data_IF_478250517511
#
_entry.id   IF_478250517511
#
_cell.length_a   1.000
_cell.length_b   1.000
_cell.length_c   1.000
_cell.angle_alpha   90.00
_cell.angle_beta   90.00
_cell.angle_gamma   90.00
#
_symmetry.space_group_name_H-M   'P 1'
#
loop_
_entity.id
_entity.type
_entity.pdbx_description
1 polymer ?
#
# COMPACT_ATOMS: atom_id res chain seq x y z
N UNK A 1 -14.68 13.45 8.23
CA UNK A 1 -13.35 14.45 7.82
C UNK A 1 -12.63 12.98 8.13
N UNK A 2 -11.91 12.79 7.56
CA UNK A 2 -10.46 12.33 7.53
C UNK A 2 -9.52 13.18 8.41
N UNK A 3 -9.09 12.53 9.66
CA UNK A 3 -8.57 13.06 10.78
C UNK A 3 -7.23 13.43 10.71
N UNK A 4 -6.96 14.44 10.67
CA UNK A 4 -5.36 14.84 10.45
C UNK A 4 -4.66 14.02 11.29
N UNK A 5 -3.20 13.02 10.56
CA UNK A 5 -1.78 13.36 11.26
C UNK A 5 -1.81 11.73 11.70
N UNK A 6 -2.24 10.51 10.41
CA UNK A 6 -1.84 9.55 10.48
C UNK A 6 -0.52 9.65 9.24
N UNK A 7 0.71 9.33 9.82
CA UNK A 7 1.69 9.37 8.92
C UNK A 7 1.50 8.04 7.97
N UNK A 8 0.87 7.98 6.93
CA UNK A 8 1.15 7.70 5.67
C UNK A 8 2.12 7.47 4.39
N UNK A 9 2.33 6.39 4.45
CA UNK A 9 2.95 6.11 3.05
C UNK A 9 1.93 6.14 1.86
N UNK A 10 3.25 6.21 0.49
CA UNK A 10 2.10 6.27 -0.72
C UNK A 10 1.06 5.35 -0.73
N UNK A 11 1.28 3.97 -0.02
CA UNK A 11 0.16 3.02 -0.25
C UNK A 11 -0.70 3.71 0.72
N UNK A 12 -0.61 3.59 1.83
CA UNK A 12 -1.73 3.89 2.85
C UNK A 12 -2.65 5.33 2.38
N UNK A 13 -1.99 6.21 1.74
CA UNK A 13 -2.60 7.24 0.78
C UNK A 13 -3.52 6.39 -0.26
N UNK A 14 -3.22 5.81 -0.98
CA UNK A 14 -3.78 5.11 -2.21
C UNK A 14 -5.01 4.59 -1.76
N UNK A 15 -4.84 3.34 -0.53
CA UNK A 15 -6.35 3.17 0.40
C UNK A 15 -7.49 3.73 0.66
N UNK A 16 -6.74 4.81 1.25
CA UNK A 16 -7.65 6.16 1.96
C UNK A 16 -8.04 6.74 0.48
N UNK A 17 -7.30 7.26 -0.34
CA UNK A 17 -7.92 7.54 -1.70
C UNK A 17 -8.90 6.93 -2.59
N UNK A 18 -8.69 5.25 -2.65
CA UNK A 18 -10.01 4.60 -3.05
C UNK A 18 -10.91 3.99 -2.26
N UNK A 19 -10.66 4.31 -1.09
CA UNK A 19 -11.84 3.97 -0.15
C UNK A 19 -12.11 2.24 0.37
N UNK A 20 -10.44 2.23 0.19
CA UNK A 20 -9.88 0.80 0.83
C UNK A 20 -9.57 0.83 2.01
N UNK A 21 -10.39 -0.39 2.86
CA UNK A 21 -9.37 -0.59 4.36
C UNK A 21 -8.38 -1.54 4.32
N UNK A 22 -7.38 -1.42 5.58
CA UNK A 22 -6.18 -1.67 5.24
C UNK A 22 -6.27 -3.78 5.31
N UNK A 23 -7.68 -4.12 6.11
CA UNK A 23 -8.31 -5.32 6.28
C UNK A 23 -8.36 -5.92 4.90
N UNK A 24 -8.92 -5.50 3.63
CA UNK A 24 -9.29 -5.47 2.53
C UNK A 24 -8.19 -5.75 1.69
N UNK A 25 -7.18 -4.64 1.76
CA UNK A 25 -5.68 -5.07 1.37
C UNK A 25 -4.84 -6.07 1.66
N UNK A 26 -4.82 -6.58 2.86
CA UNK A 26 -4.15 -7.63 3.50
C UNK A 26 -5.01 -8.73 3.11
N UNK A 27 -5.97 -8.48 3.10
CA UNK A 27 -7.01 -10.01 2.61
C UNK A 27 -6.61 -10.42 1.36
N UNK A 28 -6.83 -9.38 0.23
CA UNK A 28 -6.63 -9.00 -0.70
C UNK A 28 -5.17 -9.66 -1.80
N UNK A 29 -4.21 -9.31 -0.97
CA UNK A 29 -2.58 -9.24 -1.43
C UNK A 29 -1.85 -10.63 -0.70
N UNK A 30 -3.02 -11.43 0.45
CA UNK A 30 -2.75 -12.29 1.23
C UNK A 30 -1.42 -12.03 2.16
N UNK A 31 -1.11 -10.97 3.10
CA UNK A 31 -0.27 -10.86 3.76
C UNK A 31 -0.16 -10.59 5.64
N UNK A 32 0.04 -10.94 6.26
CA UNK A 32 -0.20 -10.81 7.50
C UNK A 32 -0.61 -9.28 8.14
N UNK A 33 -0.82 -9.30 9.44
CA UNK A 33 -1.83 -7.72 9.96
C UNK A 33 0.00 -7.06 10.18
N UNK A 34 1.02 -7.13 10.69
CA UNK A 34 2.27 -6.64 10.92
C UNK A 34 2.44 -6.30 9.35
N UNK A 35 2.90 -6.64 8.63
CA UNK A 35 3.45 -5.95 7.19
C UNK A 35 2.60 -5.23 6.59
N UNK A 36 1.28 -5.67 6.58
CA UNK A 36 0.28 -4.62 5.90
C UNK A 36 0.31 -2.91 6.75
N UNK A 37 0.63 -3.33 7.84
CA UNK A 37 0.59 -2.01 9.15
C UNK A 37 1.88 -1.50 8.60
N UNK A 38 2.87 -1.89 8.46
CA UNK A 38 4.37 -1.83 8.27
C UNK A 38 4.35 -0.55 6.70
N UNK A 39 3.87 -1.63 5.72
CA UNK A 39 3.61 -0.72 3.98
C UNK A 39 2.74 0.83 4.50
N UNK A 40 1.73 0.43 4.97
CA UNK A 40 0.84 2.07 4.89
C UNK A 40 1.92 2.96 5.92
N UNK A 41 2.36 2.50 6.81
CA UNK A 41 2.94 3.78 7.89
C UNK A 41 4.60 4.43 7.77
N UNK A 42 5.03 2.87 7.27
CA UNK A 42 6.89 3.28 7.34
C UNK A 42 7.19 3.27 6.01
N UNK A 43 7.45 4.80 5.78
CA UNK A 43 8.25 4.93 4.07
C UNK A 43 9.47 4.46 4.15
N UNK A 44 10.06 4.26 4.90
CA UNK A 44 11.84 2.93 4.52
C UNK A 44 11.23 1.90 4.65
N UNK A 45 10.04 1.19 4.41
CA UNK A 45 9.90 -0.30 4.25
C UNK A 45 9.84 -0.79 3.20
N UNK A 46 10.96 -1.49 2.55
CA UNK A 46 10.85 -1.82 1.50
C UNK A 46 10.66 -3.21 1.15
N UNK A 47 9.70 -3.60 0.94
CA UNK A 47 9.26 -5.53 1.21
C UNK A 47 10.16 -5.92 -0.12
N UNK A 48 10.34 -7.56 -0.30
CA UNK A 48 10.59 -8.48 -1.13
C UNK A 48 10.21 -8.10 -2.23
N UNK A 49 10.86 -7.93 -3.69
CA UNK A 49 9.68 -8.19 -4.89
C UNK A 49 8.51 -8.75 -5.10
N UNK A 50 8.65 -10.24 -4.38
CA UNK A 50 7.59 -10.64 -4.58
C UNK A 50 6.34 -9.85 -4.37
N UNK A 51 6.26 -9.62 -3.14
CA UNK A 51 5.23 -8.48 -2.23
C UNK A 51 4.90 -7.28 -3.30
N UNK A 52 6.19 -6.37 -4.00
CA UNK A 52 6.30 -5.53 -4.42
C UNK A 52 5.28 -5.93 -5.54
N UNK A 53 5.31 -6.87 -6.10
CA UNK A 53 4.50 -7.04 -7.45
C UNK A 53 2.76 -7.30 -7.16
N UNK A 54 3.03 -7.92 -5.83
CA UNK A 54 1.29 -8.59 -5.49
C UNK A 54 0.94 -6.75 -5.27
N UNK A 55 1.70 -5.85 -4.19
CA UNK A 55 1.25 -4.92 -4.30
C UNK A 55 0.94 -4.36 -5.53
N UNK A 56 1.61 -3.82 -6.65
CA UNK A 56 1.81 -3.20 -7.86
C UNK A 56 0.32 -3.76 -8.60
N UNK A 57 -0.06 -5.00 -8.53
CA UNK A 57 -1.03 -5.96 -8.54
C UNK A 57 -2.17 -5.34 -8.99
N UNK A 58 -2.54 -5.05 -7.00
CA UNK A 58 -3.63 -4.65 -6.71
C UNK A 58 -3.38 -3.17 -6.85
N UNK A 59 -2.86 -2.29 -6.42
CA UNK A 59 -2.82 -0.90 -7.27
C UNK A 59 -3.12 -0.31 -8.80
N UNK A 60 -2.56 -1.08 -9.57
CA UNK A 60 -2.96 -1.31 -10.84
C UNK A 60 -4.35 -1.93 -11.01
N UNK A 61 -4.84 -2.12 -10.51
CA UNK A 61 -7.00 -2.09 -10.79
C UNK A 61 -7.46 -0.83 -10.73
N UNK A 62 -6.99 0.48 -10.20
CA UNK A 62 -6.89 1.39 -10.07
C UNK A 62 -6.79 2.34 -10.95
N UNK A 63 -5.37 2.54 -10.91
CA UNK A 63 -4.28 3.49 -11.59
C UNK A 63 -3.59 2.12 -12.69
N UNK A 64 -4.09 1.83 -13.99
CA UNK A 64 -3.43 1.36 -14.81
C UNK A 64 -2.08 2.10 -15.45
N UNK A 65 -0.75 1.15 -15.25
CA UNK A 65 0.58 1.71 -15.78
C UNK A 65 1.08 2.31 -14.79
N UNK A 66 0.63 2.25 -13.06
CA UNK A 66 1.52 2.92 -12.52
C UNK A 66 2.83 1.45 -12.13
N UNK A 67 3.86 2.84 -12.03
CA UNK A 67 5.54 1.78 -11.13
C UNK A 67 5.52 1.88 -9.81
N UNK A 68 6.60 0.86 -9.74
CA UNK A 68 6.61 0.89 -8.54
C UNK A 68 7.42 1.82 -7.66
N UNK A 69 8.16 2.96 -8.11
CA UNK A 69 9.24 4.21 -7.99
C UNK A 69 7.78 4.98 -7.71
N UNK A 70 6.77 5.16 -8.09
CA UNK A 70 5.71 5.36 -7.88
C UNK A 70 4.91 5.47 -6.32
N UNK A 71 5.41 4.33 -5.82
CA UNK A 71 5.01 3.69 -4.25
C UNK A 71 5.77 3.49 -3.00
N UNK A 72 6.91 3.03 -3.68
CA UNK A 72 8.70 2.37 -3.28
C UNK A 72 9.52 3.63 -3.27
N UNK A 73 10.33 3.62 -2.25
CA UNK A 73 11.69 4.41 -2.36
C UNK A 73 13.05 3.51 -2.81
N UNK A 74 12.63 3.06 -4.42
CA UNK A 74 13.13 1.54 -4.89
C UNK A 74 14.57 2.75 -6.06
#
# INVERSE_FOLDING_TARGET
MFGIGKKRTKIGQHLDTYGYTQEEFRKTIKINKDTATKMCREDAYIPSGMMIKKVMNFIRRDVPGAKAEDYFDI
#
